data_IF_129443124955
#
_entry.id   IF_129443124955
#
_cell.length_a   1.000
_cell.length_b   1.000
_cell.length_c   1.000
_cell.angle_alpha   90.00
_cell.angle_beta   90.00
_cell.angle_gamma   90.00
#
_symmetry.space_group_name_H-M   'P 1'
#
loop_
_entity.id
_entity.type
_entity.pdbx_description
1 polymer ?
#
# COMPACT_ATOMS: atom_id res chain seq x y z
N UNK A 1 35.67 -37.52 -26.06
CA UNK A 1 36.01 -36.31 -25.37
C UNK A 1 35.48 -35.45 -26.28
N UNK A 2 33.88 -34.95 -26.09
CA UNK A 2 33.40 -34.17 -26.93
C UNK A 2 33.10 -32.67 -26.34
N UNK A 3 33.41 -31.77 -27.02
CA UNK A 3 32.77 -30.18 -27.32
C UNK A 3 32.18 -29.78 -28.54
N UNK A 4 30.65 -29.10 -27.87
CA UNK A 4 30.20 -28.85 -28.97
C UNK A 4 30.62 -27.53 -28.88
N UNK A 5 30.65 -27.45 -30.28
CA UNK A 5 30.47 -25.89 -31.05
C UNK A 5 28.97 -25.07 -30.51
N UNK A 6 28.53 -23.84 -29.57
CA UNK A 6 27.53 -23.74 -29.92
C UNK A 6 27.02 -22.58 -30.79
N UNK A 7 26.16 -22.76 -31.69
CA UNK A 7 25.79 -21.76 -32.94
C UNK A 7 25.56 -20.70 -32.04
N UNK A 8 25.76 -19.51 -32.29
CA UNK A 8 25.39 -18.31 -32.05
C UNK A 8 24.08 -17.82 -32.69
N UNK A 9 23.22 -17.53 -32.09
CA UNK A 9 21.94 -17.21 -32.44
C UNK A 9 21.35 -15.84 -32.88
N UNK A 10 22.38 -14.86 -32.56
CA UNK A 10 22.03 -13.32 -32.18
C UNK A 10 22.75 -12.93 -33.84
N UNK A 11 22.80 -13.82 -34.94
CA UNK A 11 23.67 -12.54 -36.14
C UNK A 11 22.51 -11.84 -36.88
N UNK A 12 21.24 -11.68 -36.81
CA UNK A 12 20.28 -10.85 -37.37
C UNK A 12 19.07 -10.63 -36.42
N UNK A 13 19.14 -9.09 -36.24
CA UNK A 13 17.38 -8.45 -35.24
C UNK A 13 16.45 -8.92 -36.60
N UNK A 14 15.49 -9.93 -36.51
CA UNK A 14 13.86 -9.91 -37.35
C UNK A 14 13.54 -9.15 -36.17
N UNK A 15 12.41 -8.43 -37.05
CA UNK A 15 11.90 -6.82 -36.02
C UNK A 15 10.95 -7.78 -35.71
N UNK A 16 10.20 -8.60 -35.92
CA UNK A 16 8.87 -9.00 -35.64
C UNK A 16 8.43 -10.58 -35.19
N UNK A 17 9.28 -11.58 -34.74
CA UNK A 17 9.60 -12.69 -33.47
C UNK A 17 8.62 -12.15 -32.18
N UNK A 18 7.42 -12.95 -31.96
CA UNK A 18 7.44 -12.89 -30.90
C UNK A 18 7.79 -13.54 -29.33
N UNK A 19 8.21 -12.22 -28.18
CA UNK A 19 9.55 -12.91 -27.34
C UNK A 19 9.27 -14.24 -26.78
N UNK A 20 10.05 -15.34 -26.84
CA UNK A 20 9.37 -16.48 -25.92
C UNK A 20 9.43 -16.44 -24.95
N UNK A 21 8.73 -16.77 -23.75
CA UNK A 21 8.30 -17.08 -22.34
C UNK A 21 9.14 -17.61 -21.53
N UNK A 22 10.76 -17.22 -21.19
CA UNK A 22 10.93 -18.24 -20.08
C UNK A 22 12.34 -17.18 -19.59
N UNK A 23 12.21 -17.12 -17.96
CA UNK A 23 13.40 -17.66 -17.35
C UNK A 23 15.15 -16.99 -17.88
N UNK A 24 15.09 -16.29 -16.98
CA UNK A 24 16.74 -15.88 -16.44
C UNK A 24 16.42 -14.76 -15.12
N UNK A 25 17.53 -15.46 -14.50
CA UNK A 25 17.96 -14.30 -13.11
C UNK A 25 19.00 -13.24 -12.99
N UNK A 26 19.07 -13.00 -12.15
CA UNK A 26 20.59 -12.27 -11.42
C UNK A 26 21.65 -11.34 -12.37
N UNK A 27 21.46 -10.01 -11.89
CA UNK A 27 22.56 -9.47 -12.05
C UNK A 27 22.36 -7.55 -12.11
N UNK A 28 22.01 -7.41 -10.54
CA UNK A 28 22.12 -6.36 -10.22
C UNK A 28 21.00 -6.09 -9.05
N UNK A 29 21.50 -6.24 -7.73
CA UNK A 29 21.06 -6.46 -6.32
C UNK A 29 21.17 -5.68 -5.16
N UNK A 30 20.81 -4.45 -5.83
CA UNK A 30 20.45 -3.47 -4.48
C UNK A 30 19.28 -2.31 -4.71
N UNK A 31 18.59 -3.21 -4.41
CA UNK A 31 17.02 -2.37 -3.58
C UNK A 31 16.00 -3.88 -3.69
N UNK A 32 15.54 -3.99 -2.43
CA UNK A 32 15.29 -5.46 -2.13
C UNK A 32 13.92 -5.71 -2.87
N UNK A 33 14.11 -6.97 -3.47
CA UNK A 33 12.23 -7.80 -4.01
C UNK A 33 11.60 -7.48 -2.60
N UNK A 34 10.59 -6.90 -2.80
CA UNK A 34 9.78 -7.53 -2.28
C UNK A 34 8.52 -7.20 -3.26
N UNK A 35 7.99 -8.37 -3.65
CA UNK A 35 6.64 -8.36 -5.07
C UNK A 35 5.66 -6.95 -4.30
N UNK A 36 5.98 -6.28 -5.06
CA UNK A 36 4.80 -5.53 -4.74
C UNK A 36 3.06 -6.15 -5.46
N UNK A 37 2.81 -7.04 -5.13
CA UNK A 37 1.89 -8.41 -5.57
C UNK A 37 0.77 -7.59 -5.04
N UNK A 38 1.04 -7.44 -4.10
CA UNK A 38 -0.70 -6.69 -2.76
C UNK A 38 -0.89 -5.26 -2.87
N UNK A 39 -0.25 -4.38 -3.74
CA UNK A 39 -0.54 -3.15 -3.60
C UNK A 39 -1.94 -2.78 -4.61
N UNK A 40 -3.31 -2.58 -3.70
CA UNK A 40 -4.34 -1.88 -4.68
C UNK A 40 -4.27 -1.09 -5.26
N UNK A 41 -4.17 -0.48 -6.41
CA UNK A 41 -4.27 0.88 -7.00
C UNK A 41 -5.77 1.66 -6.97
N UNK A 42 -5.69 2.68 -5.87
CA UNK A 42 -7.18 2.70 -5.93
C UNK A 42 -7.21 3.64 -6.88
N UNK A 43 -8.57 3.93 -7.67
CA UNK A 43 -9.08 4.93 -8.36
C UNK A 43 -8.95 6.40 -7.45
N UNK A 44 -7.69 7.30 -8.31
CA UNK A 44 -8.49 9.01 -7.95
C UNK A 44 -9.66 9.31 -7.78
N UNK A 45 -10.16 9.64 -6.16
CA UNK A 45 -11.56 10.36 -6.37
C UNK A 45 -11.29 11.83 -6.26
N UNK A 46 -11.61 12.71 -7.23
CA UNK A 46 -10.53 14.23 -7.20
C UNK A 46 -11.37 15.01 -6.47
N UNK A 47 -12.96 14.96 -5.98
CA UNK A 47 -14.05 15.65 -5.42
C UNK A 47 -14.73 14.66 -5.18
N UNK A 48 -14.28 12.78 -4.58
CA UNK A 48 -15.55 12.41 -3.38
C UNK A 48 -15.26 11.96 -2.43
N UNK A 49 -15.94 11.43 -1.90
CA UNK A 49 -15.68 11.08 -0.19
C UNK A 49 -16.00 9.69 -0.82
N UNK A 50 -14.80 8.79 0.21
CA UNK A 50 -14.52 7.54 0.23
C UNK A 50 -14.74 6.69 1.34
N UNK A 51 -15.85 6.11 2.05
CA UNK A 51 -16.44 4.99 2.99
C UNK A 51 -16.14 3.84 2.36
N UNK A 52 -15.48 3.64 3.60
CA UNK A 52 -15.48 1.80 3.42
C UNK A 52 -15.78 1.43 5.01
N UNK A 53 -17.05 0.39 4.78
CA UNK A 53 -17.48 0.42 6.19
C UNK A 53 -18.45 -1.22 6.12
N UNK A 54 -18.35 -1.68 7.05
CA UNK A 54 -18.90 -3.10 7.21
C UNK A 54 -17.62 -4.49 7.07
N UNK A 55 -18.21 -5.30 5.65
CA UNK A 55 -17.59 -6.09 5.54
C UNK A 55 -16.80 -5.90 4.45
N UNK A 56 -15.43 -5.38 4.47
CA UNK A 56 -14.58 -5.50 3.26
C UNK A 56 -13.34 -6.10 3.58
N UNK A 57 -12.48 -6.12 2.04
CA UNK A 57 -11.07 -6.59 2.59
C UNK A 57 -10.08 -5.77 2.05
N UNK A 58 -9.50 -4.95 3.03
CA UNK A 58 -8.10 -4.12 2.68
C UNK A 58 -6.95 -4.83 1.92
N UNK A 59 -6.22 -4.81 1.15
CA UNK A 59 -5.16 -5.54 0.98
C UNK A 59 -4.10 -4.67 1.79
N UNK A 60 -3.15 -5.71 1.62
CA UNK A 60 -1.60 -5.07 2.42
C UNK A 60 -0.46 -4.04 2.15
N UNK A 61 -0.89 -3.02 1.00
CA UNK A 61 -0.67 -2.13 0.65
C UNK A 61 -1.56 -1.48 -0.47
N UNK A 62 -2.31 -0.33 -0.01
CA UNK A 62 -3.38 0.28 -0.73
C UNK A 62 -3.25 1.84 -1.00
N UNK A 63 -3.45 2.91 -1.86
CA UNK A 63 -2.64 4.06 -2.20
C UNK A 63 -3.99 4.66 -1.90
N UNK A 64 -4.45 5.72 -1.12
CA UNK A 64 -5.67 6.37 -1.00
C UNK A 64 -5.07 7.36 -1.01
N UNK A 65 -5.85 7.48 -2.23
CA UNK A 65 -6.08 9.31 -3.09
C UNK A 65 -7.20 9.80 -2.24
N UNK A 66 -7.08 11.03 -1.42
CA UNK A 66 -7.67 12.31 -0.93
C UNK A 66 -7.20 13.46 -1.64
N UNK A 67 -7.73 13.86 -2.54
CA UNK A 67 -7.61 15.39 -2.87
C UNK A 67 -9.39 15.70 -2.44
N UNK A 68 -9.43 17.01 -1.84
CA UNK A 68 -10.33 17.72 -1.72
C UNK A 68 -11.73 17.47 -0.94
N UNK A 69 -11.63 16.81 -0.09
CA UNK A 69 -12.53 15.53 -0.10
C UNK A 69 -12.39 14.94 1.68
N UNK A 70 -12.95 13.69 1.87
CA UNK A 70 -12.88 13.08 3.21
C UNK A 70 -12.79 11.71 2.50
N UNK A 71 -11.79 10.86 2.87
CA UNK A 71 -11.88 9.24 3.42
C UNK A 71 -11.60 8.62 4.71
N UNK A 72 -12.88 7.79 4.75
CA UNK A 72 -13.20 7.45 5.63
C UNK A 72 -12.84 5.72 5.87
N UNK A 73 -11.77 4.99 6.75
CA UNK A 73 -11.60 3.61 6.55
C UNK A 73 -12.34 3.23 7.64
N UNK A 74 -13.18 1.85 7.90
CA UNK A 74 -13.68 1.25 9.42
C UNK A 74 -13.28 -0.08 8.98
N UNK A 75 -12.22 -0.47 9.84
CA UNK A 75 -11.40 -1.34 9.35
C UNK A 75 -11.69 -2.63 10.76
N UNK A 76 -12.83 -2.62 11.63
CA UNK A 76 -13.19 -3.43 12.83
C UNK A 76 -14.00 -4.48 12.33
N UNK A 77 -14.87 -4.32 11.22
CA UNK A 77 -15.28 -5.53 10.29
C UNK A 77 -14.62 -5.88 8.67
N UNK A 78 -13.53 -5.24 8.47
CA UNK A 78 -12.62 -5.50 7.96
C UNK A 78 -11.98 -7.13 8.10
N UNK A 79 -12.16 -7.80 6.86
CA UNK A 79 -11.56 -8.95 6.59
C UNK A 79 -9.73 -9.13 6.27
N UNK A 80 -8.65 -8.46 7.36
CA UNK A 80 -7.61 -8.23 6.71
C UNK A 80 -6.73 -9.10 6.33
N UNK A 81 -5.64 -8.65 5.22
CA UNK A 81 -4.90 -9.70 4.25
C UNK A 81 -4.09 -10.47 5.29
N UNK A 82 -3.61 -9.78 6.80
CA UNK A 82 -2.82 -10.87 7.48
C UNK A 82 -2.74 -9.39 8.84
N UNK A 83 -1.92 -10.01 9.92
CA UNK A 83 -1.37 -8.90 11.21
C UNK A 83 -0.80 -7.72 10.86
N UNK A 84 -0.74 -7.06 9.93
CA UNK A 84 0.22 -5.57 9.34
C UNK A 84 -0.81 -5.34 7.94
N UNK A 85 -1.42 -3.93 8.06
CA UNK A 85 -1.70 -3.27 6.76
C UNK A 85 -1.06 -2.04 6.69
N UNK A 86 -0.62 -1.53 5.76
CA UNK A 86 -0.16 -0.84 5.07
C UNK A 86 -0.80 0.66 4.39
N UNK A 87 -1.37 1.55 4.93
CA UNK A 87 -2.44 2.45 4.39
C UNK A 87 -1.31 3.66 3.88
N UNK A 88 -1.14 3.78 2.75
CA UNK A 88 -0.57 4.73 2.14
C UNK A 88 -1.16 5.96 1.51
N UNK A 89 -1.29 7.35 1.68
CA UNK A 89 -1.56 8.54 1.62
C UNK A 89 -1.58 9.13 0.86
N UNK A 90 -2.27 9.73 -0.22
CA UNK A 90 -1.83 11.16 -1.27
C UNK A 90 -2.73 11.67 -1.14
N UNK A 91 -2.53 12.65 -0.19
CA UNK A 91 -3.92 13.10 0.89
C UNK A 91 -3.30 14.86 0.13
N UNK A 92 -4.33 15.70 0.36
CA UNK A 92 -4.01 17.27 -0.05
C UNK A 92 -5.59 18.04 -0.06
N UNK A 93 -5.30 18.74 0.61
CA UNK A 93 -6.11 19.73 1.06
C UNK A 93 -7.56 18.52 1.82
N UNK A 94 -7.36 18.10 2.64
CA UNK A 94 -8.43 16.44 2.99
C UNK A 94 -8.42 16.30 4.00
N UNK A 95 -9.73 15.59 4.70
CA UNK A 95 -9.79 14.60 6.31
C UNK A 95 -9.56 12.99 5.90
N UNK A 96 -8.49 12.57 6.69
CA UNK A 96 -8.62 10.87 6.83
C UNK A 96 -9.07 11.08 7.92
N UNK A 97 -10.00 9.38 8.04
CA UNK A 97 -10.40 9.33 9.14
C UNK A 97 -10.17 7.67 9.47
N UNK A 98 -9.79 7.11 9.75
CA UNK A 98 -9.41 5.51 10.11
C UNK A 98 -10.02 5.06 11.72
N UNK A 99 -10.96 4.24 11.37
CA UNK A 99 -11.23 3.43 12.83
C UNK A 99 -10.89 2.32 12.83
N UNK A 100 -9.95 2.02 14.11
CA UNK A 100 -9.34 0.44 14.15
C UNK A 100 -10.42 -0.29 15.25
N UNK A 101 -9.86 -1.64 15.35
CA UNK A 101 -10.50 -2.33 16.08
C UNK A 101 -9.74 -2.36 17.58
N UNK A 102 -10.27 -2.17 18.81
CA UNK A 102 -9.65 -1.79 20.07
C UNK A 102 -8.16 -2.52 20.30
N UNK A 103 -6.89 -2.25 20.42
CA UNK A 103 -5.71 -3.26 20.90
C UNK A 103 -4.88 -2.97 19.30
N UNK A 104 -5.29 -2.26 18.31
CA UNK A 104 -4.57 -2.13 17.41
C UNK A 104 -3.03 -1.08 17.46
N UNK A 105 -1.81 -1.83 16.76
CA UNK A 105 -1.23 -0.62 16.99
C UNK A 105 -0.64 -0.15 15.90
N UNK A 106 -0.64 0.92 16.06
CA UNK A 106 0.05 2.29 14.83
C UNK A 106 1.11 2.75 14.86
N UNK A 107 1.66 2.58 13.73
CA UNK A 107 2.87 3.17 13.45
C UNK A 107 2.90 4.38 12.33
N UNK A 108 3.37 5.46 12.62
CA UNK A 108 3.08 6.63 11.84
C UNK A 108 4.50 7.01 10.67
N UNK A 109 4.30 6.44 9.75
CA UNK A 109 5.95 6.70 8.80
C UNK A 109 5.33 8.12 7.27
N UNK A 110 4.45 8.67 8.43
CA UNK A 110 4.04 9.71 6.99
C UNK A 110 4.72 11.24 6.54
N UNK A 111 5.29 11.70 5.73
CA UNK A 111 5.55 12.91 5.66
C UNK A 111 4.43 13.90 5.53
N UNK A 112 4.14 15.10 6.66
CA UNK A 112 3.10 15.77 6.72
C UNK A 112 4.01 17.31 6.44
N UNK A 113 3.54 18.00 5.64
CA UNK A 113 4.06 19.88 5.33
C UNK A 113 3.55 20.79 5.81
N UNK A 114 1.85 20.34 6.26
CA UNK A 114 1.17 21.04 7.00
C UNK A 114 -0.32 21.29 7.13
N UNK A 115 -0.03 19.90 7.71
CA UNK A 115 -1.20 19.28 8.46
C UNK A 115 -1.14 17.99 9.64
N UNK A 116 -1.60 17.56 10.17
CA UNK A 116 -1.50 16.82 11.67
C UNK A 116 -1.33 15.11 11.16
N UNK A 117 -0.76 14.25 11.54
CA UNK A 117 -1.23 12.83 12.27
C UNK A 117 -1.94 12.65 14.06
N UNK A 118 -3.53 12.82 14.21
CA UNK A 118 -3.75 12.57 15.26
C UNK A 118 -4.17 11.07 15.43
N UNK A 119 -3.41 10.67 16.33
CA UNK A 119 -3.99 9.53 16.93
C UNK A 119 -4.40 9.68 18.07
N UNK A 120 -5.73 8.91 18.57
CA UNK A 120 -6.22 8.74 19.49
C UNK A 120 -7.21 7.27 19.78
N UNK A 121 -6.18 6.53 19.11
CA UNK A 121 -6.13 5.42 20.03
C UNK A 121 -5.99 4.91 21.55
N UNK A 122 -6.65 4.14 22.39
CA UNK A 122 -6.51 4.01 23.71
C UNK A 122 -5.62 2.61 23.97
N UNK A 123 -4.87 2.95 24.78
CA UNK A 123 -3.54 2.02 25.41
C UNK A 123 -3.74 0.88 25.80
N UNK A 124 -5.09 1.11 26.18
CA UNK A 124 -5.64 0.10 27.26
C UNK A 124 -6.35 -1.44 27.27
N UNK A 125 -6.41 -1.38 25.79
CA UNK A 125 -6.70 -2.35 25.30
C UNK A 125 -5.39 -3.77 25.03
N UNK A 126 -5.54 -5.03 25.13
CA UNK A 126 -4.90 -6.12 24.82
C UNK A 126 -4.58 -6.03 23.54
N UNK A 127 -3.29 -6.24 23.03
CA UNK A 127 -3.19 -6.29 22.00
C UNK A 127 -3.94 -7.58 21.03
N UNK A 128 -4.11 -6.56 19.56
CA UNK A 128 -5.33 -7.46 19.04
C UNK A 128 -4.59 -8.28 17.72
N UNK A 129 -3.31 -8.25 17.60
CA UNK A 129 -2.73 -8.77 16.55
C UNK A 129 -2.58 -7.63 14.92
N UNK A 130 -2.86 -6.83 15.16
CA UNK A 130 -3.01 -5.81 13.92
C UNK A 130 -2.30 -4.77 14.51
N UNK A 131 -1.51 -4.87 13.50
CA UNK A 131 -0.84 -3.73 13.30
C UNK A 131 -0.98 -2.58 11.82
N UNK A 132 -0.78 -1.28 12.17
CA UNK A 132 -1.77 -0.21 10.85
C UNK A 132 -0.64 0.35 10.91
N UNK A 133 -0.04 0.78 9.71
CA UNK A 133 1.21 1.79 9.30
C UNK A 133 0.55 2.65 8.54
N UNK A 134 0.72 3.82 9.17
CA UNK A 134 0.29 5.10 8.11
C UNK A 134 1.38 5.18 7.55
N UNK A 135 1.62 5.56 6.19
CA UNK A 135 2.83 5.71 4.87
C UNK A 135 2.10 6.92 4.50
N UNK A 136 2.87 7.77 3.27
CA UNK A 136 2.39 8.84 2.31
C UNK A 136 2.54 10.02 2.34
N UNK A 137 2.58 11.09 1.43
CA UNK A 137 2.26 12.19 1.68
C UNK A 137 1.20 13.04 1.68
N UNK A 138 1.18 14.09 3.52
CA UNK A 138 0.03 14.50 3.42
C UNK A 138 0.55 16.42 3.44
N UNK A 139 -0.39 16.76 2.54
CA UNK A 139 -0.32 18.65 2.57
C UNK A 139 -1.46 19.11 2.77
N UNK A 140 -1.53 20.40 3.29
CA UNK A 140 -2.59 20.31 4.44
C UNK A 140 -3.92 19.65 4.61
N UNK A 141 -3.44 18.59 5.21
CA UNK A 141 -4.41 17.63 5.28
C UNK A 141 -4.58 16.68 7.08
N UNK A 142 -5.30 16.68 7.45
CA UNK A 142 -5.16 16.12 8.98
C UNK A 142 -6.05 14.45 8.78
N UNK A 143 -4.78 13.33 8.78
CA UNK A 143 -5.05 11.89 9.66
C UNK A 143 -5.30 11.88 10.87
N UNK A 144 -6.83 11.08 11.06
CA UNK A 144 -7.05 10.79 12.44
C UNK A 144 -7.46 9.09 12.37
N UNK A 145 -6.82 8.68 13.72
CA UNK A 145 -6.76 6.63 14.02
C UNK A 145 -7.87 7.11 15.26
N UNK A 146 -8.29 6.33 15.11
CA UNK A 146 -9.14 6.15 16.94
C UNK A 146 -9.75 4.37 16.87
N UNK A 147 -9.81 4.13 17.62
CA UNK A 147 -10.19 3.24 18.29
C UNK A 147 -11.56 2.83 18.91
N UNK A 148 -12.39 2.29 18.33
CA UNK A 148 -14.26 2.00 18.68
C UNK A 148 -15.04 1.42 18.57
#
# INVERSE_FOLDING_TARGET
>A
MHAARSDNPYRHPDPYRPRPEGRTGHGLELIGRTPDSDRQEGRPALLSDKKFTGRWAPRAGTTWWALFGEVKLDLRQADWPGERIVLDFQALCSDAKIIVPPGTAIVDDTTALLGEVKNKTSSSAPANGLTVVLDGFLFMSDLTVRDR
#
